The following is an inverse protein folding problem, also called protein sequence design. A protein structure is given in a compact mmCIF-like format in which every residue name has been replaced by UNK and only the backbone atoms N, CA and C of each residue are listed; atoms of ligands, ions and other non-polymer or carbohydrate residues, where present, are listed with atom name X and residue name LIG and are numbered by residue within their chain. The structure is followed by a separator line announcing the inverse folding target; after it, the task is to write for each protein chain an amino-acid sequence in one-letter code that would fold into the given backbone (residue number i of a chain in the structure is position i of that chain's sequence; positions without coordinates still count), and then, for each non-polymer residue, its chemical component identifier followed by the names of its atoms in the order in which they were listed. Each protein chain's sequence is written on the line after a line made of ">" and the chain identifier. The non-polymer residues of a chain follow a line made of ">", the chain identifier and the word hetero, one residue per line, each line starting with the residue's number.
data_IF_483605068280
#
_entry.id   IF_483605068280
#
_cell.length_a   1.000
_cell.length_b   1.000
_cell.length_c   1.000
_cell.angle_alpha   90.00
_cell.angle_beta   90.00
_cell.angle_gamma   90.00
#
_symmetry.space_group_name_H-M   'P 1'
#
loop_
_entity.id
_entity.type
_entity.pdbx_description
1 polymer ?
#
# COMPACT_ATOMS: atom_id res chain seq x y z
N UNK A 1 -5.75 -30.66 -3.21
CA UNK A 1 -5.03 -29.77 -3.13
C UNK A 1 -4.23 -30.49 -4.54
N UNK A 2 -4.75 -30.99 -5.55
CA UNK A 2 -4.58 -31.65 -6.53
C UNK A 2 -4.58 -30.57 -7.87
N UNK A 3 -5.53 -29.49 -7.69
CA UNK A 3 -5.30 -28.10 -8.51
C UNK A 3 -4.18 -27.37 -8.45
N UNK A 4 -3.41 -27.89 -7.42
CA UNK A 4 -2.37 -26.60 -7.27
C UNK A 4 -1.01 -27.15 -7.89
N UNK A 5 -0.62 -28.18 -8.27
CA UNK A 5 0.48 -28.86 -8.51
C UNK A 5 0.36 -28.66 -10.47
N UNK A 6 -0.38 -28.42 -11.14
CA UNK A 6 -0.36 -27.93 -12.33
C UNK A 6 -0.03 -26.25 -12.64
N UNK A 7 -0.83 -25.52 -11.40
CA UNK A 7 -0.64 -24.23 -11.40
C UNK A 7 1.12 -23.84 -10.98
N UNK A 8 1.61 -24.64 -9.90
CA UNK A 8 3.11 -24.57 -9.89
C UNK A 8 4.06 -25.44 -11.10
N UNK A 9 3.55 -25.83 -11.73
CA UNK A 9 4.37 -26.28 -12.96
C UNK A 9 4.39 -25.28 -14.14
N UNK A 10 3.38 -24.38 -14.12
CA UNK A 10 2.88 -23.16 -15.22
C UNK A 10 3.84 -22.03 -14.65
N UNK A 11 3.75 -21.47 -13.31
CA UNK A 11 5.10 -21.00 -12.40
C UNK A 11 6.42 -21.43 -12.98
N UNK A 12 6.62 -22.78 -13.01
CA UNK A 12 8.16 -23.26 -13.39
C UNK A 12 8.41 -22.86 -14.63
N UNK A 13 7.26 -22.74 -15.23
CA UNK A 13 7.79 -22.63 -17.02
C UNK A 13 8.10 -21.19 -17.30
N UNK A 14 7.36 -19.93 -16.79
CA UNK A 14 7.59 -18.80 -16.35
C UNK A 14 9.03 -18.41 -16.22
N UNK A 15 9.57 -19.30 -15.44
CA UNK A 15 10.98 -18.73 -14.97
C UNK A 15 12.24 -18.66 -15.94
N UNK A 16 12.19 -19.87 -17.19
CA UNK A 16 12.57 -19.70 -18.29
C UNK A 16 12.53 -18.26 -19.07
N UNK A 17 11.62 -17.50 -19.27
CA UNK A 17 11.75 -16.50 -19.69
C UNK A 17 12.66 -15.74 -19.16
N UNK A 18 13.41 -15.18 -20.13
CA UNK A 18 14.46 -14.00 -19.60
C UNK A 18 13.79 -12.69 -18.89
N UNK A 19 13.13 -12.42 -19.45
CA UNK A 19 11.66 -11.36 -18.86
C UNK A 19 11.42 -11.55 -17.99
N UNK A 20 10.92 -12.84 -17.26
CA UNK A 20 10.61 -12.92 -16.13
C UNK A 20 11.45 -13.21 -15.06
N UNK A 21 13.28 -13.24 -15.37
CA UNK A 21 13.76 -12.90 -14.55
C UNK A 21 13.93 -11.37 -14.29
N UNK A 22 13.90 -10.70 -15.13
CA UNK A 22 14.09 -9.20 -14.78
C UNK A 22 12.92 -8.78 -13.97
N UNK A 23 11.58 -9.01 -13.97
CA UNK A 23 10.41 -8.61 -13.55
C UNK A 23 10.85 -9.28 -11.82
N UNK A 24 11.43 -10.17 -11.92
CA UNK A 24 11.56 -10.46 -10.21
C UNK A 24 13.15 -10.20 -9.57
N UNK A 25 13.50 -9.67 -10.76
CA UNK A 25 14.72 -8.77 -10.05
C UNK A 25 13.96 -7.09 -10.04
N UNK A 26 13.59 -6.88 -10.33
CA UNK A 26 12.85 -5.17 -10.62
C UNK A 26 12.12 -5.49 -8.97
N UNK A 27 10.92 -6.41 -8.74
CA UNK A 27 10.56 -6.87 -7.70
C UNK A 27 11.54 -7.11 -6.60
N UNK A 28 11.97 -7.33 -6.82
CA UNK A 28 13.38 -7.67 -5.17
C UNK A 28 13.53 -6.58 -4.97
N UNK A 29 14.62 -5.93 -5.87
CA UNK A 29 14.77 -4.60 -5.47
C UNK A 29 13.47 -3.23 -5.22
N UNK A 30 12.41 -3.51 -5.60
CA UNK A 30 11.35 -2.73 -4.92
C UNK A 30 11.03 -3.28 -3.43
N UNK A 31 11.18 -4.64 -3.34
CA UNK A 31 10.74 -5.02 -2.09
C UNK A 31 11.68 -4.23 -0.89
N UNK A 32 13.15 -3.41 -1.37
CA UNK A 32 13.87 -3.02 -0.44
C UNK A 32 13.51 -1.96 -0.08
N UNK A 33 12.50 -1.01 -0.99
CA UNK A 33 11.61 0.42 -0.21
C UNK A 33 10.78 0.04 0.48
N UNK A 34 9.84 -0.85 0.01
CA UNK A 34 8.53 -1.23 1.10
C UNK A 34 9.05 -0.79 2.61
N UNK A 35 9.40 -1.44 2.91
CA UNK A 35 9.94 -1.18 4.97
C UNK A 35 9.50 0.51 5.32
N UNK A 36 10.42 1.22 4.97
CA UNK A 36 10.44 2.77 4.87
C UNK A 36 8.74 3.01 4.77
N UNK A 37 8.15 3.10 3.16
CA UNK A 37 6.98 3.44 3.06
C UNK A 37 5.65 2.90 3.80
N UNK A 38 5.69 1.36 4.25
CA UNK A 38 5.25 0.73 5.42
C UNK A 38 5.26 1.45 6.75
N UNK A 39 6.45 1.54 7.63
CA UNK A 39 6.66 2.37 8.69
C UNK A 39 5.78 3.67 8.13
N UNK A 40 6.35 4.63 7.33
CA UNK A 40 5.74 5.95 7.35
C UNK A 40 4.07 5.66 6.86
N UNK A 41 3.48 4.88 6.60
CA UNK A 41 1.85 4.47 6.36
C UNK A 41 1.51 4.40 7.65
N UNK A 42 2.19 3.71 8.28
CA UNK A 42 1.66 2.80 9.80
C UNK A 42 1.28 4.05 10.62
N UNK A 43 2.75 5.21 10.77
CA UNK A 43 2.76 6.27 11.27
C UNK A 43 1.41 8.19 10.73
N UNK A 44 1.20 7.48 9.90
CA UNK A 44 0.22 8.14 9.38
C UNK A 44 -1.44 7.73 10.11
N UNK A 45 -1.22 6.34 9.98
CA UNK A 45 -2.46 5.84 10.55
C UNK A 45 -2.72 5.86 11.63
N UNK A 46 -1.87 5.65 12.96
CA UNK A 46 -1.67 5.85 14.26
C UNK A 46 -2.01 7.21 14.48
N UNK A 47 -1.58 8.11 14.33
CA UNK A 47 -1.63 9.39 13.84
C UNK A 47 -3.05 9.79 13.63
N UNK A 48 -4.04 9.41 12.52
CA UNK A 48 -4.92 10.14 12.56
C UNK A 48 -6.00 9.47 13.15
N UNK A 49 -5.76 8.10 13.23
CA UNK A 49 -6.91 6.93 14.02
C UNK A 49 -6.76 7.81 15.59
N UNK A 50 -5.85 8.47 16.11
CA UNK A 50 -6.05 8.83 17.75
C UNK A 50 -6.40 9.88 17.44
N UNK A 51 -6.05 10.90 16.58
CA UNK A 51 -7.30 12.34 16.55
C UNK A 51 -8.58 12.04 16.09
N UNK A 52 -9.55 10.85 15.09
CA UNK A 52 -10.39 10.45 14.52
C UNK A 52 -11.43 10.14 15.57
N UNK A 53 -10.02 9.28 16.98
CA UNK A 53 -10.76 8.45 18.25
C UNK A 53 -10.84 9.52 19.19
N UNK A 54 -10.39 10.90 18.65
CA UNK A 54 -10.62 12.00 20.09
C UNK A 54 -11.97 12.95 19.77
N UNK A 55 -12.09 13.15 18.70
CA UNK A 55 -13.08 14.13 17.90
C UNK A 55 -14.29 13.40 17.52
N UNK A 56 -14.21 12.49 17.46
CA UNK A 56 -15.37 11.48 17.42
C UNK A 56 -16.24 10.69 18.27
N UNK A 57 -17.95 10.99 18.53
CA UNK A 57 -18.42 10.14 19.54
C UNK A 57 -18.01 8.72 19.54
N UNK A 58 -18.28 8.15 20.99
CA UNK A 58 -17.98 6.47 20.75
C UNK A 58 -19.08 5.63 20.58
N UNK A 59 -20.29 6.46 20.20
CA UNK A 59 -21.45 5.68 19.37
C UNK A 59 -21.06 5.38 18.07
N UNK A 60 -20.52 6.17 17.36
CA UNK A 60 -19.98 6.20 15.78
C UNK A 60 -18.49 4.92 15.68
N UNK A 61 -17.98 5.45 16.42
CA UNK A 61 -16.31 4.97 16.69
C UNK A 61 -16.43 4.72 18.03
N UNK A 62 -16.66 3.07 18.60
CA UNK A 62 -16.40 2.47 20.29
C UNK A 62 -15.08 2.79 20.33
N UNK A 63 -13.97 1.92 19.78
CA UNK A 63 -13.23 1.13 19.97
C UNK A 63 -11.79 1.97 19.17
N UNK A 64 -10.70 2.34 19.39
CA UNK A 64 -9.16 2.95 18.52
C UNK A 64 -9.07 1.29 17.77
N UNK A 65 -8.99 0.31 17.95
CA UNK A 65 -9.21 -0.36 16.55
C UNK A 65 -10.01 -0.56 15.19
N UNK A 66 -11.63 0.28 15.49
CA UNK A 66 -12.42 0.73 14.41
C UNK A 66 -11.73 2.20 14.28
N UNK A 67 -11.04 2.73 15.17
CA UNK A 67 -10.41 4.39 14.08
C UNK A 67 -9.47 4.35 13.06
N UNK A 68 -8.56 2.89 13.63
CA UNK A 68 -7.95 2.37 13.15
C UNK A 68 -7.90 1.73 11.49
N UNK A 69 -9.24 0.84 11.66
CA UNK A 69 -9.73 0.41 10.44
C UNK A 69 -10.33 1.06 9.60
N UNK A 70 -11.19 2.23 10.21
CA UNK A 70 -11.46 3.49 9.07
C UNK A 70 -10.81 3.80 8.44
N UNK A 71 -9.44 4.61 9.17
CA UNK A 71 -8.55 5.87 9.09
C UNK A 71 -7.84 4.52 7.86
N UNK A 72 -7.60 3.28 7.63
CA UNK A 72 -6.93 2.42 6.64
C UNK A 72 -7.56 2.69 5.40
N UNK A 73 -8.97 2.30 5.74
CA UNK A 73 -9.74 1.88 4.77
C UNK A 73 -9.68 3.79 3.94
N UNK A 74 -9.93 5.13 4.43
CA UNK A 74 -9.85 5.82 3.72
C UNK A 74 -8.47 6.05 3.20
N UNK A 75 -7.40 5.87 3.83
CA UNK A 75 -6.19 6.29 3.60
C UNK A 75 -5.93 5.47 2.22
N UNK A 76 -6.36 4.01 1.99
CA UNK A 76 -6.42 3.44 0.75
C UNK A 76 -7.47 3.58 -0.25
N UNK A 77 -8.07 4.89 0.34
CA UNK A 77 -9.45 5.35 -0.89
C UNK A 77 -10.37 3.93 -1.11
N UNK A 78 -10.38 2.97 -0.31
CA UNK A 78 -11.54 2.02 -0.50
C UNK A 78 -12.87 2.87 -0.11
N UNK A 79 -13.11 3.43 1.06
CA UNK A 79 -14.06 4.04 1.28
C UNK A 79 -15.25 3.13 1.54
N UNK A 80 -15.40 2.00 2.20
CA UNK A 80 -16.56 1.13 2.11
C UNK A 80 -17.99 2.39 2.80
N UNK A 81 -18.00 3.69 3.53
CA UNK A 81 -19.13 3.73 3.44
C UNK A 81 -19.97 3.15 5.18
N UNK A 82 -19.20 2.63 5.76
CA UNK A 82 -19.97 1.92 7.14
C UNK A 82 -19.33 2.71 8.18
N UNK A 83 -18.34 3.82 8.14
CA UNK A 83 -18.12 4.61 9.07
C UNK A 83 -17.61 5.84 8.50
N UNK A 84 -18.35 6.82 8.92
CA UNK A 84 -18.21 8.21 8.21
C UNK A 84 -18.28 9.27 9.51
N UNK A 85 -17.49 10.42 9.56
CA UNK A 85 -17.41 11.35 10.52
C UNK A 85 -18.67 12.02 10.87
N UNK A 86 -18.97 12.39 11.90
CA UNK A 86 -20.67 13.04 12.43
C UNK A 86 -20.29 14.27 12.75
N UNK A 87 -19.41 14.27 13.58
CA UNK A 87 -18.62 15.56 14.13
C UNK A 87 -18.06 16.45 12.71
N UNK A 88 -18.25 18.13 13.21
CA UNK A 88 -17.62 18.86 12.40
C UNK A 88 -16.32 18.73 12.05
N UNK A 89 -15.40 18.82 13.84
CA UNK A 89 -14.28 18.40 13.59
C UNK A 89 -13.58 17.18 12.92
N UNK A 90 -14.39 15.84 13.30
CA UNK A 90 -14.27 14.53 13.04
C UNK A 90 -13.89 15.13 11.48
N UNK A 91 -15.05 15.24 10.20
CA UNK A 91 -14.75 15.86 9.02
C UNK A 91 -13.63 16.63 8.67
N UNK A 92 -13.19 17.78 9.44
CA UNK A 92 -11.86 18.52 9.22
C UNK A 92 -10.59 17.55 9.46
N UNK A 93 -10.61 16.65 10.33
CA UNK A 93 -9.50 15.92 10.32
C UNK A 93 -9.46 14.92 9.50
N UNK A 94 -10.64 14.30 8.98
CA UNK A 94 -10.97 12.88 7.60
C UNK A 94 -10.42 13.65 6.33
N UNK A 95 -10.82 14.93 6.29
CA UNK A 95 -10.65 16.07 4.84
C UNK A 95 -8.85 16.20 4.83
N UNK A 96 -8.48 16.89 5.95
CA UNK A 96 -6.82 16.56 6.09
C UNK A 96 -6.41 14.89 5.35
N UNK A 97 -7.06 13.71 6.60
CA UNK A 97 -6.46 12.58 5.79
C UNK A 97 -6.29 12.34 4.59
N UNK A 98 -7.35 12.56 3.53
CA UNK A 98 -7.81 12.49 2.87
C UNK A 98 -6.70 12.61 1.86
N UNK A 99 -6.35 14.38 2.23
CA UNK A 99 -4.96 15.13 0.85
C UNK A 99 -3.82 14.59 1.51
N UNK A 100 -3.34 13.97 2.81
CA UNK A 100 -2.23 13.83 3.27
C UNK A 100 -1.83 12.34 2.62
N UNK A 101 -3.33 11.62 2.49
CA UNK A 101 -2.90 10.20 1.87
C UNK A 101 -2.94 10.11 0.70
N UNK A 102 -3.39 10.86 -0.27
CA UNK A 102 -3.23 11.21 -1.45
C UNK A 102 -1.66 11.94 -2.06
N UNK A 103 -1.44 12.77 -1.26
CA UNK A 103 0.13 12.78 -1.28
C UNK A 103 1.04 11.72 -1.13
N UNK A 104 1.04 11.27 0.29
CA UNK A 104 1.61 9.78 0.43
C UNK A 104 1.72 8.90 -0.55
N UNK A 105 0.53 8.74 -1.27
CA UNK A 105 0.43 7.16 -2.11
C UNK A 105 1.35 7.65 -3.19
N UNK A 106 2.06 9.20 -3.97
CA UNK A 106 2.23 9.41 -5.36
C UNK A 106 3.80 8.75 -4.48
N UNK A 107 4.40 8.78 -3.25
CA UNK A 107 5.49 8.31 -3.23
C UNK A 107 5.59 6.44 -3.53
N UNK A 108 5.29 5.36 -2.90
CA UNK A 108 5.27 4.07 -3.50
C UNK A 108 5.08 4.10 -5.08
N UNK A 109 4.37 4.51 -6.00
CA UNK A 109 4.14 4.55 -7.09
C UNK A 109 5.28 4.71 -8.02
N UNK A 110 5.83 6.34 -7.71
CA UNK A 110 7.44 7.03 -7.91
C UNK A 110 8.14 5.72 -7.41
N UNK A 111 8.65 5.15 -6.85
CA UNK A 111 10.16 4.35 -5.88
C UNK A 111 10.04 3.23 -7.50
N UNK A 112 8.49 2.63 -6.82
CA UNK A 112 8.25 1.18 -7.65
C UNK A 112 8.56 0.95 -9.18
N UNK A 113 7.82 2.39 -9.79
CA UNK A 113 8.50 3.24 -11.27
C UNK A 113 9.82 3.11 -11.51
N UNK A 114 10.18 3.99 -10.61
CA UNK A 114 12.24 4.02 -10.33
C UNK A 114 12.57 2.92 -10.94
N UNK A 115 12.55 1.62 -9.77
CA UNK A 115 13.07 0.78 -9.31
C UNK A 115 12.64 -0.52 -11.06
N UNK A 116 11.53 -0.08 -11.70
CA UNK A 116 11.32 -0.82 -12.87
C UNK A 116 11.96 -0.36 -14.17
N UNK A 117 12.15 1.08 -14.02
CA UNK A 117 12.66 1.81 -14.99
C UNK A 117 13.77 1.17 -14.93
N UNK A 118 15.20 1.52 -13.85
CA UNK A 118 16.51 1.36 -13.65
C UNK A 118 16.40 -0.18 -14.20
N UNK A 119 15.62 -1.27 -13.88
CA UNK A 119 15.95 -2.57 -14.29
C UNK A 119 15.81 -2.72 -15.59
N UNK A 120 14.87 -2.08 -16.24
CA UNK A 120 14.75 -2.48 -17.64
C UNK A 120 15.78 -1.41 -18.47
N UNK A 121 16.24 -0.40 -18.21
CA UNK A 121 17.26 0.25 -18.68
C UNK A 121 18.69 -0.51 -18.91
N UNK A 122 18.77 -1.18 -17.52
CA UNK A 122 19.88 -2.35 -17.60
C UNK A 122 19.54 -3.64 -18.14
N UNK A 123 18.39 -3.93 -18.89
CA UNK A 123 18.29 -4.77 -19.46
C UNK A 123 18.84 -6.25 -20.11
N UNK A 124 19.72 -5.57 -21.28
CA UNK A 124 20.70 -5.78 -21.90
C UNK A 124 22.14 -6.20 -20.99
N UNK A 125 22.52 -5.78 -20.27
CA UNK A 125 23.71 -6.54 -19.36
C UNK A 125 23.18 -7.79 -18.71
N UNK A 126 21.47 -7.26 -17.81
CA UNK A 126 21.56 -8.37 -16.82
C UNK A 126 20.72 -9.60 -17.31
N UNK A 127 20.50 -9.36 -19.25
CA UNK A 127 20.08 -11.12 -19.67
C UNK A 127 21.78 -11.48 -20.47
N UNK A 128 22.48 -10.70 -20.36
CA UNK A 128 24.35 -11.40 -21.17
C UNK A 128 24.85 -12.29 -20.03
N UNK A 129 24.60 -11.73 -18.31
CA UNK A 129 24.97 -12.60 -17.49
C UNK A 129 24.33 -13.95 -17.11
#
# INVERSE_FOLDING_TARGET
>A
MLCVVPLLRLLKTLRRFQEIQLLMTAFRNALEALPVLMYTALCMNLLFSALIYLVESRENIPTFGSAMFFTIVTMMTVGYGDTVPQSNYGTLVVSALIVCSCLFMAMPIGIVGQIFYQVWEQRDRILLM
#
